data_IF_847891153951
#
_entry.id   IF_847891153951
#
_cell.length_a   1.000
_cell.length_b   1.000
_cell.length_c   1.000
_cell.angle_alpha   90.00
_cell.angle_beta   90.00
_cell.angle_gamma   90.00
#
_symmetry.space_group_name_H-M   'P 1'
#
loop_
_entity.id
_entity.type
_entity.pdbx_description
1 polymer ?
#
# COMPACT_ATOMS: atom_id res chain seq x y z
N UNK A 1 15.99 -19.44 2.05
CA UNK A 1 14.60 -20.03 1.51
C UNK A 1 13.72 -20.95 3.04
N UNK A 2 14.57 -22.34 3.51
CA UNK A 2 13.97 -23.29 4.12
C UNK A 2 13.71 -22.80 5.47
N UNK A 3 14.47 -21.74 6.13
CA UNK A 3 13.87 -20.97 7.10
C UNK A 3 12.65 -20.00 7.50
N UNK A 4 12.50 -19.32 5.99
CA UNK A 4 11.34 -18.59 5.50
C UNK A 4 10.29 -19.51 5.61
N UNK A 5 9.91 -20.78 5.15
CA UNK A 5 9.13 -21.30 4.74
C UNK A 5 8.44 -22.24 6.64
N UNK A 6 10.06 -22.38 7.43
CA UNK A 6 9.70 -22.68 8.53
C UNK A 6 8.98 -21.46 9.75
N UNK A 7 9.47 -20.56 9.29
CA UNK A 7 8.80 -19.29 10.11
C UNK A 7 7.42 -18.97 9.25
N UNK A 8 6.38 -18.89 8.32
CA UNK A 8 5.59 -19.09 8.06
C UNK A 8 4.80 -20.23 8.63
N UNK A 9 5.23 -21.17 8.21
CA UNK A 9 4.98 -22.66 8.88
C UNK A 9 4.74 -22.67 10.24
N UNK A 10 5.41 -22.33 10.81
CA UNK A 10 4.76 -21.87 12.68
C UNK A 10 4.13 -20.63 12.75
N UNK A 11 3.94 -19.83 12.29
CA UNK A 11 2.81 -18.50 11.93
C UNK A 11 1.77 -19.06 11.52
N UNK A 12 1.51 -20.19 10.51
CA UNK A 12 0.06 -20.91 10.26
C UNK A 12 -0.20 -21.54 11.24
N UNK A 13 0.82 -22.27 11.97
CA UNK A 13 0.30 -23.17 12.91
C UNK A 13 0.16 -22.41 14.05
N UNK A 14 0.26 -21.79 14.82
CA UNK A 14 0.15 -20.61 16.07
C UNK A 14 -1.19 -19.92 15.62
N UNK A 15 -1.35 -19.58 14.83
CA UNK A 15 -2.55 -19.02 13.96
C UNK A 15 -4.29 -19.97 14.19
N UNK A 16 -3.49 -21.63 13.40
CA UNK A 16 -4.61 -22.29 13.61
C UNK A 16 -5.15 -22.60 14.88
N UNK A 17 -4.30 -22.58 15.63
CA UNK A 17 -4.31 -23.16 17.19
C UNK A 17 -5.59 -22.22 17.90
N UNK A 18 -5.60 -20.51 17.61
CA UNK A 18 -6.54 -19.84 17.72
C UNK A 18 -7.91 -19.63 17.07
N UNK A 19 -8.41 -20.69 16.25
CA UNK A 19 -8.91 -20.84 15.20
C UNK A 19 -10.29 -20.89 15.72
N UNK A 20 -11.14 -21.08 17.34
CA UNK A 20 -12.43 -21.05 17.03
C UNK A 20 -13.00 -19.75 16.76
N UNK A 21 -12.48 -18.54 16.43
CA UNK A 21 -13.11 -17.37 15.96
C UNK A 21 -12.62 -16.77 14.44
N UNK A 22 -13.42 -16.78 13.31
CA UNK A 22 -12.77 -17.12 12.32
C UNK A 22 -11.76 -15.81 11.99
N UNK A 23 -10.80 -16.14 11.67
CA UNK A 23 -9.89 -15.89 11.03
C UNK A 23 -10.19 -15.16 9.57
N UNK A 24 -10.21 -14.05 8.87
CA UNK A 24 -10.75 -13.84 7.49
C UNK A 24 -9.04 -13.68 6.94
N UNK A 25 -8.93 -14.81 6.01
CA UNK A 25 -8.24 -14.60 4.61
C UNK A 25 -8.55 -13.47 3.59
N UNK A 26 -8.31 -12.34 2.92
CA UNK A 26 -8.43 -11.92 1.69
C UNK A 26 -6.97 -12.01 1.01
N UNK A 27 -7.24 -12.13 -0.30
CA UNK A 27 -5.83 -11.61 -1.25
C UNK A 27 -6.33 -11.27 -2.47
N UNK A 28 -5.04 -9.89 -3.04
CA UNK A 28 -5.39 -9.53 -4.47
C UNK A 28 -4.20 -9.88 -5.17
N UNK A 29 -4.24 -10.03 -6.30
CA UNK A 29 -3.40 -10.00 -7.80
C UNK A 29 -3.74 -8.70 -8.03
N UNK A 30 -2.13 -7.88 -8.94
CA UNK A 30 -2.83 -6.51 -9.63
C UNK A 30 -1.54 -6.88 -10.62
N UNK A 31 -2.01 -6.70 -11.59
CA UNK A 31 -1.11 -6.11 -12.96
C UNK A 31 -1.24 -4.49 -13.19
N UNK A 32 0.33 -3.52 -13.25
CA UNK A 32 0.26 -2.53 -13.36
C UNK A 32 1.32 -1.90 -14.29
N UNK A 33 0.60 -1.26 -15.26
CA UNK A 33 1.58 -0.62 -16.85
C UNK A 33 3.01 -0.20 -16.20
N UNK A 34 2.99 1.21 -14.76
CA UNK A 34 4.05 1.20 -14.18
C UNK A 34 3.80 0.36 -12.47
N UNK A 35 4.83 1.10 -12.15
CA UNK A 35 5.07 0.43 -10.59
C UNK A 35 4.84 2.16 -9.11
N UNK A 36 3.54 2.46 -8.66
CA UNK A 36 3.57 3.48 -7.66
C UNK A 36 3.54 2.98 -6.67
N UNK A 37 3.46 3.92 -5.68
CA UNK A 37 3.08 4.19 -4.23
C UNK A 37 2.31 4.46 -3.93
N UNK A 38 1.08 4.01 -3.25
CA UNK A 38 0.41 5.02 -2.64
C UNK A 38 0.71 5.42 -1.15
N UNK A 39 1.50 4.76 -0.92
CA UNK A 39 1.81 5.41 0.51
C UNK A 39 2.78 7.05 0.45
N UNK A 40 3.97 6.52 -0.62
CA UNK A 40 4.91 8.08 -1.08
C UNK A 40 3.47 8.78 -2.24
N UNK A 41 2.92 8.40 -2.95
CA UNK A 41 2.55 9.31 -3.95
C UNK A 41 3.50 8.93 -4.98
N UNK A 42 4.95 8.80 -5.08
CA UNK A 42 5.93 8.31 -6.08
C UNK A 42 5.74 7.18 -6.84
N UNK A 43 6.45 7.19 -8.38
CA UNK A 43 6.78 6.57 -9.05
C UNK A 43 7.90 5.54 -8.54
N UNK A 44 8.37 4.73 -8.89
CA UNK A 44 9.25 4.10 -8.47
C UNK A 44 9.74 3.24 -9.56
N UNK A 45 9.19 2.85 -10.97
CA UNK A 45 9.49 2.40 -12.01
C UNK A 45 8.58 2.57 -12.96
N UNK A 46 8.87 3.21 -14.14
CA UNK A 46 8.18 3.10 -15.67
C UNK A 46 8.38 2.00 -15.90
N UNK A 47 8.26 0.92 -15.45
CA UNK A 47 8.39 -0.41 -16.21
C UNK A 47 6.89 -0.90 -15.65
N UNK A 48 6.27 -2.04 -16.37
CA UNK A 48 5.18 -3.15 -15.70
C UNK A 48 5.28 -3.77 -14.98
N UNK A 49 4.43 -4.23 -13.70
CA UNK A 49 4.95 -4.13 -12.46
C UNK A 49 3.99 -5.94 -12.01
N UNK A 50 3.65 -6.71 -11.78
CA UNK A 50 2.78 -7.31 -10.46
C UNK A 50 2.99 -7.20 -9.08
N UNK A 51 1.72 -7.49 -8.84
CA UNK A 51 1.49 -7.21 -7.33
C UNK A 51 0.77 -8.33 -6.79
N UNK A 52 1.53 -8.93 -5.69
CA UNK A 52 0.27 -10.06 -4.66
C UNK A 52 0.53 -9.40 -3.42
N UNK A 53 -0.76 -9.55 -3.11
CA UNK A 53 -1.37 -9.15 -1.25
C UNK A 53 -1.90 -9.95 -0.73
N UNK A 54 -1.48 -10.58 0.33
CA UNK A 54 -1.75 -11.82 1.15
C UNK A 54 -2.05 -10.92 2.33
N UNK A 55 -3.75 -10.68 2.77
CA UNK A 55 -3.96 -10.28 4.58
C UNK A 55 -4.54 -11.22 5.46
N UNK A 56 -4.78 -11.54 6.28
CA UNK A 56 -4.95 -12.29 7.33
C UNK A 56 -5.59 -11.37 8.54
N UNK A 57 -6.49 -11.33 8.94
CA UNK A 57 -7.42 -10.55 9.97
C UNK A 57 -7.86 -11.22 10.96
N UNK A 58 -7.69 -11.16 12.34
CA UNK A 58 -8.09 -11.68 13.88
C UNK A 58 -8.85 -10.58 14.65
N UNK A 59 -10.28 -10.73 14.70
CA UNK A 59 -10.98 -9.30 15.47
C UNK A 59 -10.00 -7.96 15.27
N UNK A 60 -9.31 -6.98 15.96
CA UNK A 60 -9.10 -5.84 15.49
C UNK A 60 -7.29 -5.71 15.32
N UNK A 61 -6.39 -7.32 14.94
CA UNK A 61 -5.33 -7.59 14.55
C UNK A 61 -5.67 -7.86 13.14
N UNK A 62 -4.66 -7.19 12.51
CA UNK A 62 -4.29 -7.87 10.64
C UNK A 62 -2.97 -7.96 11.02
N UNK A 63 -2.73 -8.68 9.25
CA UNK A 63 -1.31 -8.98 9.11
C UNK A 63 -1.63 -8.63 7.24
N UNK A 64 -0.68 -7.81 7.03
CA UNK A 64 -0.30 -8.31 5.30
C UNK A 64 0.73 -8.39 4.55
N UNK A 65 1.29 -9.45 3.92
CA UNK A 65 2.06 -9.00 3.43
C UNK A 65 1.77 -9.23 2.02
N UNK A 66 3.12 -8.28 1.32
CA UNK A 66 2.97 -8.09 -0.26
C UNK A 66 3.97 -7.97 -0.57
N UNK A 67 3.98 -8.56 -2.01
CA UNK A 67 5.09 -8.33 -3.02
C UNK A 67 4.60 -7.61 -4.06
N UNK A 68 5.99 -6.70 -4.56
CA UNK A 68 5.93 -5.90 -5.44
C UNK A 68 6.61 -6.14 -6.35
N UNK A 69 6.65 -6.44 -7.70
CA UNK A 69 8.01 -7.44 -8.82
C UNK A 69 7.73 -6.28 -9.96
N UNK A 70 8.83 -5.40 -10.36
CA UNK A 70 8.93 -4.89 -12.00
C UNK A 70 9.46 -6.06 -13.03
N UNK A 71 8.51 -6.12 -13.68
CA UNK A 71 8.81 -7.22 -14.59
C UNK A 71 9.74 -7.39 -15.78
N UNK A 72 10.20 -5.96 -16.47
CA UNK A 72 11.40 -5.64 -16.93
C UNK A 72 12.91 -5.73 -16.37
N UNK A 73 13.06 -5.39 -14.77
CA UNK A 73 14.28 -5.05 -14.52
C UNK A 73 14.18 -5.53 -12.82
N UNK A 74 15.13 -6.58 -12.72
CA UNK A 74 15.36 -7.46 -11.61
C UNK A 74 16.05 -6.90 -10.56
N UNK A 75 16.74 -5.92 -10.89
CA UNK A 75 17.04 -4.70 -9.84
C UNK A 75 16.22 -3.39 -9.55
N UNK A 76 15.33 -3.26 -10.20
CA UNK A 76 14.48 -1.99 -9.76
C UNK A 76 14.26 -2.22 -8.38
N UNK A 77 14.50 -0.89 -7.51
CA UNK A 77 13.67 -0.62 -6.35
C UNK A 77 12.36 -0.27 -5.74
N UNK A 78 11.64 -1.33 -7.33
CA UNK A 78 10.64 -1.42 -7.12
C UNK A 78 10.31 -3.03 -6.73
N UNK A 79 11.08 -3.39 -6.66
CA UNK A 79 11.27 -5.02 -6.52
C UNK A 79 11.15 -5.86 -4.71
N UNK A 80 9.59 -4.88 -3.85
CA UNK A 80 9.87 -4.67 -2.56
C UNK A 80 9.08 -6.33 -2.10
N UNK A 81 9.20 -6.53 -1.12
CA UNK A 81 8.34 -7.21 -0.13
C UNK A 81 8.54 -6.43 0.98
N UNK A 82 7.07 -6.73 1.54
CA UNK A 82 6.72 -6.08 2.77
C UNK A 82 6.04 -6.48 3.52
N UNK A 83 5.83 -6.70 5.05
CA UNK A 83 5.27 -7.22 5.97
C UNK A 83 4.93 -5.86 6.61
N UNK A 84 3.19 -5.89 6.84
CA UNK A 84 2.41 -4.86 7.47
C UNK A 84 1.87 -5.50 8.66
N UNK A 85 2.01 -5.46 9.83
CA UNK A 85 1.17 -5.84 11.08
C UNK A 85 0.18 -4.85 11.36
N UNK A 86 -1.01 -4.81 11.53
CA UNK A 86 -1.93 -3.26 11.72
C UNK A 86 -3.02 -3.70 12.94
N UNK A 87 -3.20 -2.90 13.77
CA UNK A 87 -4.60 -2.96 14.75
C UNK A 87 -5.32 -2.12 14.43
N UNK A 88 -6.86 -2.21 14.14
CA UNK A 88 -7.82 -1.38 13.92
C UNK A 88 -8.81 -1.12 15.03
N UNK A 89 -9.28 -0.28 14.90
CA UNK A 89 -10.58 0.13 15.91
C UNK A 89 -11.59 0.64 14.91
N UNK A 90 -12.54 0.40 15.36
CA UNK A 90 -14.03 1.22 15.09
C UNK A 90 -14.30 2.68 15.88
N UNK A 91 -14.40 3.69 15.71
CA UNK A 91 -15.07 4.91 16.70
C UNK A 91 -16.11 5.50 15.89
N UNK A 92 -17.58 4.59 15.93
CA UNK A 92 -18.72 5.55 15.54
C UNK A 92 -18.96 5.08 13.92
N UNK A 93 -18.40 6.69 13.43
CA UNK A 93 -18.32 6.72 11.99
C UNK A 93 -17.09 6.55 11.42
N UNK A 94 -15.82 6.28 12.26
CA UNK A 94 -14.64 6.20 11.94
C UNK A 94 -14.26 5.11 12.34
N UNK A 95 -13.02 4.56 10.92
CA UNK A 95 -12.14 2.77 11.49
C UNK A 95 -10.74 3.98 11.68
N UNK A 96 -9.71 3.62 12.86
CA UNK A 96 -8.43 3.93 13.10
C UNK A 96 -8.05 2.74 12.42
N UNK A 97 -6.62 3.03 11.84
CA UNK A 97 -5.74 1.94 11.82
C UNK A 97 -4.22 2.06 11.88
N UNK A 98 -3.70 1.43 12.91
CA UNK A 98 -2.35 1.64 13.05
C UNK A 98 -1.97 0.37 12.71
N UNK A 99 -0.43 0.69 11.63
CA UNK A 99 0.39 -0.23 11.05
C UNK A 99 1.98 0.39 10.94
N UNK A 100 2.49 -0.99 11.32
CA UNK A 100 4.50 -0.83 11.04
C UNK A 100 4.34 -1.58 9.79
N UNK A 101 4.63 -1.31 8.89
CA UNK A 101 5.10 -1.93 7.47
C UNK A 101 7.27 -1.96 7.96
N UNK A 102 7.07 -2.95 7.20
CA UNK A 102 8.61 -3.49 7.32
C UNK A 102 8.81 -3.69 5.78
N UNK A 103 9.57 -2.81 5.06
CA UNK A 103 9.67 -3.43 3.66
C UNK A 103 11.91 -3.53 3.71
N UNK A 104 11.19 -4.72 2.41
CA UNK A 104 12.44 -4.98 1.94
C UNK A 104 12.89 -5.89 0.67
N UNK A 105 13.54 -4.51 0.43
CA UNK A 105 14.09 -4.34 -0.85
C UNK A 105 15.12 -5.38 -1.51
N UNK A 106 15.12 -5.97 -2.66
CA UNK A 106 15.46 -7.21 -3.18
C UNK A 106 17.35 -6.86 -3.28
N UNK A 107 17.29 -5.51 -4.17
CA UNK A 107 19.17 -5.03 -4.66
C UNK A 107 19.36 -4.18 -3.51
N UNK A 108 18.74 -3.15 -3.56
CA UNK A 108 18.98 -1.90 -2.52
C UNK A 108 18.90 -2.43 -0.93
N UNK A 109 19.34 -3.20 -0.39
CA UNK A 109 19.54 -3.34 0.93
C UNK A 109 19.46 -2.65 1.87
N UNK A 110 20.03 -1.56 2.07
CA UNK A 110 20.24 0.15 2.20
C UNK A 110 19.05 0.81 2.77
N UNK A 111 18.46 0.62 1.56
CA UNK A 111 17.16 0.89 0.97
C UNK A 111 15.92 0.42 2.19
N UNK A 112 15.91 -0.67 2.75
CA UNK A 112 14.89 -1.60 3.79
C UNK A 112 14.58 -1.09 4.53
N UNK A 113 13.19 -0.17 4.69
CA UNK A 113 12.98 0.43 5.96
C UNK A 113 11.49 -0.12 6.53
N UNK A 114 11.45 0.89 7.71
CA UNK A 114 10.32 0.75 8.87
C UNK A 114 9.62 1.80 8.56
N UNK A 115 7.86 1.50 8.44
CA UNK A 115 7.38 2.84 8.24
C UNK A 115 6.13 2.61 9.13
N UNK A 116 6.09 3.21 10.23
CA UNK A 116 4.82 3.25 11.14
C UNK A 116 4.07 4.43 10.75
N UNK A 117 2.76 4.22 10.81
CA UNK A 117 1.49 5.31 10.46
C UNK A 117 0.52 4.62 10.79
N UNK A 118 -0.07 5.87 10.86
CA UNK A 118 -1.96 5.76 11.23
C UNK A 118 -2.76 6.06 10.06
N UNK A 119 -3.78 5.45 9.54
CA UNK A 119 -4.74 5.85 8.96
C UNK A 119 -6.10 6.02 9.69
N UNK A 120 -6.81 7.10 9.58
CA UNK A 120 -8.13 7.83 9.61
C UNK A 120 -8.93 7.39 8.90
N UNK A 121 -9.89 6.52 8.49
CA UNK A 121 -10.64 6.03 7.41
C UNK A 121 -12.41 6.82 7.73
N UNK A 122 -13.36 7.38 7.55
CA UNK A 122 -14.46 7.25 7.10
C UNK A 122 -15.27 6.88 5.25
N UNK A 123 -16.57 6.08 5.65
CA UNK A 123 -16.79 5.31 4.49
C UNK A 123 -18.27 6.44 4.88
N UNK A 124 -18.72 6.60 3.68
CA UNK A 124 -20.12 7.29 3.54
C UNK A 124 -20.52 7.73 2.33
N UNK A 125 -21.28 8.79 1.56
CA UNK A 125 -21.77 9.46 0.60
C UNK A 125 -20.36 9.98 0.01
N UNK A 126 -19.25 10.34 1.08
CA UNK A 126 -17.65 10.99 0.63
C UNK A 126 -17.04 10.49 1.29
N UNK A 127 -16.12 9.49 0.98
CA UNK A 127 -15.53 8.13 1.72
C UNK A 127 -14.11 9.75 1.91
N UNK A 128 -13.40 9.32 2.98
CA UNK A 128 -12.36 10.05 3.37
C UNK A 128 -11.48 9.31 3.85
N UNK A 129 -9.99 9.46 3.39
CA UNK A 129 -9.00 8.75 4.69
C UNK A 129 -8.02 9.90 4.59
N UNK A 130 -7.49 9.73 6.26
CA UNK A 130 -6.25 11.02 6.88
C UNK A 130 -5.08 10.00 7.17
N UNK A 131 -3.72 10.39 6.84
CA UNK A 131 -2.82 9.01 6.80
C UNK A 131 -1.92 10.14 7.12
N UNK A 132 -0.94 9.71 8.27
CA UNK A 132 -0.33 10.02 8.88
C UNK A 132 1.22 9.29 9.79
N UNK A 133 2.63 9.51 8.82
CA UNK A 133 3.52 8.27 8.98
C UNK A 133 4.87 8.70 9.25
N UNK A 134 5.90 8.14 9.94
CA UNK A 134 7.07 8.34 9.36
C UNK A 134 7.73 7.08 9.10
N UNK A 135 8.43 7.17 8.29
CA UNK A 135 9.74 6.21 7.61
C UNK A 135 11.20 6.32 8.01
N UNK A 136 11.86 5.00 8.20
CA UNK A 136 13.41 5.39 8.44
C UNK A 136 13.71 3.75 7.95
N UNK A 137 15.02 4.29 6.97
CA UNK A 137 15.62 3.42 6.23
C UNK A 137 16.88 2.80 7.20
N UNK A 138 16.82 1.54 7.50
CA UNK A 138 17.87 0.91 8.38
C UNK A 138 19.08 1.05 8.61
N UNK A 139 20.05 1.64 7.56
CA UNK A 139 21.12 2.20 7.16
C UNK A 139 21.87 2.92 7.14
N UNK A 140 21.09 4.02 6.01
CA UNK A 140 21.20 5.36 5.97
C UNK A 140 20.67 6.08 7.04
N UNK A 141 20.16 5.26 7.60
CA UNK A 141 19.05 6.53 9.02
C UNK A 141 18.23 7.68 8.22
N UNK A 142 18.18 7.46 7.06
CA UNK A 142 17.34 8.54 5.92
C UNK A 142 16.49 8.20 6.87
N UNK A 143 15.33 9.70 7.29
CA UNK A 143 13.73 9.43 7.75
C UNK A 143 13.10 11.08 7.00
N UNK A 144 12.04 10.86 7.15
CA UNK A 144 10.97 11.70 7.08
C UNK A 144 9.17 11.20 7.23
N UNK A 145 8.56 12.01 7.53
CA UNK A 145 7.52 12.38 7.60
C UNK A 145 6.95 12.33 6.64
N UNK A 146 5.75 11.51 6.81
CA UNK A 146 4.38 12.19 5.27
C UNK A 146 3.02 12.16 5.81
N UNK A 147 2.53 12.49 5.12
CA UNK A 147 0.79 12.58 5.26
C UNK A 147 -0.02 12.12 4.15
N UNK A 148 -1.21 11.88 3.91
CA UNK A 148 -2.06 11.55 3.10
C UNK A 148 -3.48 11.98 3.17
N UNK A 149 -4.11 12.53 2.14
CA UNK A 149 -5.52 12.98 2.28
C UNK A 149 -6.09 12.09 1.32
N UNK A 150 -7.17 11.68 1.35
CA UNK A 150 -7.69 11.05 0.52
C UNK A 150 -9.51 11.17 0.51
N UNK A 151 -9.88 11.80 -0.49
CA UNK A 151 -11.33 12.09 -0.82
C UNK A 151 -11.65 11.17 -1.85
N UNK A 152 -13.27 10.70 -1.49
CA UNK A 152 -13.56 9.63 -2.87
C UNK A 152 -15.26 9.55 -2.53
N UNK A 153 -15.51 9.30 -3.82
CA UNK A 153 -16.98 8.76 -4.25
C UNK A 153 -17.10 7.63 -5.21
N UNK A 154 -18.52 6.70 -4.81
CA UNK A 154 -18.76 5.82 -5.59
C UNK A 154 -20.26 6.42 -6.19
N UNK A 155 -20.04 6.67 -7.87
CA UNK A 155 -21.20 6.98 -8.46
C UNK A 155 -22.10 5.79 -8.65
N UNK A 156 -21.68 4.64 -9.02
CA UNK A 156 -22.31 3.53 -8.51
C UNK A 156 -22.13 2.45 -7.91
N UNK A 157 -22.64 1.82 -8.00
CA UNK A 157 -22.02 0.01 -8.20
C UNK A 157 -20.52 -0.47 -8.22
N UNK A 158 -20.45 -0.02 -9.45
CA UNK A 158 -19.00 -0.53 -10.35
C UNK A 158 -18.03 0.84 -10.59
N UNK A 159 -18.73 2.01 -10.58
CA UNK A 159 -17.51 3.33 -10.57
C UNK A 159 -17.37 4.45 -9.12
N UNK A 160 -16.04 4.07 -9.47
CA UNK A 160 -15.53 5.18 -8.13
C UNK A 160 -14.68 6.56 -8.65
N UNK A 161 -14.57 7.26 -7.83
CA UNK A 161 -13.57 8.02 -8.28
C UNK A 161 -12.62 8.52 -7.01
N UNK A 162 -11.13 8.96 -6.96
CA UNK A 162 -10.48 8.98 -5.43
C UNK A 162 -9.44 10.16 -6.02
N UNK A 163 -9.39 11.73 -5.19
CA UNK A 163 -8.63 12.29 -5.33
C UNK A 163 -7.39 12.36 -3.91
N UNK A 164 -5.93 11.95 -4.07
CA UNK A 164 -4.97 11.78 -3.06
C UNK A 164 -4.05 13.22 -3.40
N UNK A 165 -3.65 13.87 -1.66
CA UNK A 165 -2.50 14.94 -1.78
C UNK A 165 -1.85 14.22 -0.49
N UNK A 166 -0.73 14.32 -1.02
CA UNK A 166 1.00 13.54 -0.13
C UNK A 166 1.21 14.81 -0.10
N UNK A 167 2.24 14.91 1.17
CA UNK A 167 3.29 15.68 1.41
C UNK A 167 4.31 14.77 2.32
N UNK A 168 5.10 15.13 1.96
CA UNK A 168 6.34 14.19 2.81
C UNK A 168 7.72 15.40 2.89
N UNK A 169 8.13 15.28 4.14
CA UNK A 169 9.54 15.86 4.72
C UNK A 169 10.31 14.93 4.48
N UNK A 170 11.24 14.68 4.29
CA UNK A 170 12.86 14.19 4.05
C UNK A 170 13.56 15.55 4.29
N UNK A 171 14.16 16.38 3.57
CA UNK A 171 15.34 16.78 3.98
C UNK A 171 15.08 18.49 3.34
N UNK A 172 13.37 18.57 2.22
CA UNK A 172 12.37 19.25 2.18
C UNK A 172 11.18 19.09 1.86
N UNK A 173 10.13 19.81 2.10
CA UNK A 173 8.89 19.49 1.93
C UNK A 173 8.70 19.21 0.22
N UNK A 174 8.14 18.31 -0.03
CA UNK A 174 7.69 17.86 -1.33
C UNK A 174 6.21 17.30 -1.02
N UNK A 175 5.79 17.63 -1.87
CA UNK A 175 3.87 17.19 -2.39
C UNK A 175 3.38 16.08 -3.26
N UNK A 176 2.23 15.55 -3.79
CA UNK A 176 2.15 15.15 -4.71
C UNK A 176 0.78 15.06 -4.78
N UNK A 177 0.11 14.90 -6.09
CA UNK A 177 -1.31 14.84 -6.02
C UNK A 177 -1.69 13.70 -7.38
N UNK A 178 -3.24 13.24 -6.75
CA UNK A 178 -3.16 11.95 -7.98
C UNK A 178 -4.57 11.81 -7.88
N UNK A 179 -5.15 12.13 -9.21
CA UNK A 179 -6.56 10.90 -9.32
C UNK A 179 -6.52 9.54 -9.60
N UNK A 180 -7.79 9.12 -9.10
CA UNK A 180 -8.20 7.40 -9.64
C UNK A 180 -9.86 7.40 -9.82
N UNK A 181 -9.65 6.69 -10.68
CA UNK A 181 -10.82 6.52 -11.30
C UNK A 181 -10.55 5.13 -11.93
N UNK A 182 -11.78 4.43 -11.19
CA UNK A 182 -11.70 2.61 -11.05
C UNK A 182 -13.33 2.32 -11.60
N UNK A 183 -13.43 0.94 -11.85
CA UNK A 183 -14.45 0.39 -12.50
C UNK A 183 -14.06 -0.87 -11.87
N UNK A 184 -15.39 -1.61 -11.39
CA UNK A 184 -15.28 -2.80 -11.17
C UNK A 184 -15.97 -3.57 -12.61
N UNK A 185 -15.01 -4.47 -13.29
CA UNK A 185 -15.27 -5.92 -14.06
C UNK A 185 -16.13 -6.68 -13.19
N UNK A 186 -16.76 -6.76 -12.54
CA UNK A 186 -16.91 -7.79 -11.66
C UNK A 186 -17.07 -7.98 -10.26
N UNK A 187 -17.09 -9.09 -9.92
CA UNK A 187 -17.48 -9.23 -8.30
C UNK A 187 -15.81 -9.16 -7.44
N UNK A 188 -14.71 -9.49 -8.11
CA UNK A 188 -13.48 -9.72 -7.77
C UNK A 188 -12.80 -9.20 -8.85
N UNK A 189 -12.83 -8.55 -9.79
CA UNK A 189 -11.83 -8.10 -10.84
C UNK A 189 -12.02 -5.92 -10.63
N UNK A 190 -11.25 -5.48 -10.59
CA UNK A 190 -11.27 -3.85 -10.97
C UNK A 190 -10.55 -3.22 -11.59
N UNK A 191 -10.55 -2.51 -12.66
CA UNK A 191 -9.84 -1.43 -13.37
C UNK A 191 -9.62 -0.20 -12.50
N UNK A 192 -8.41 0.36 -12.50
CA UNK A 192 -8.07 1.68 -12.28
C UNK A 192 -7.09 2.48 -12.99
N UNK A 193 -7.35 3.76 -13.25
CA UNK A 193 -6.72 4.93 -13.99
C UNK A 193 -6.33 5.98 -12.99
N UNK A 194 -4.73 5.53 -12.93
CA UNK A 194 -4.10 6.64 -11.76
C UNK A 194 -3.40 7.82 -12.77
N UNK A 195 -3.88 9.24 -12.33
CA UNK A 195 -3.36 10.25 -13.01
C UNK A 195 -2.70 10.95 -11.44
N UNK A 196 -0.93 10.76 -11.59
CA UNK A 196 0.05 11.76 -11.07
C UNK A 196 0.40 12.59 -10.82
N UNK A 197 0.76 13.95 -10.16
CA UNK A 197 1.53 14.92 -10.19
C UNK A 197 2.28 14.92 -9.35
N UNK A 198 4.01 14.65 -9.33
CA UNK A 198 4.14 14.31 -8.35
C UNK A 198 5.56 14.95 -8.66
N UNK A 199 6.31 15.66 -7.32
CA UNK A 199 7.53 16.87 -7.03
C UNK A 199 8.67 15.72 -6.20
N UNK A 200 8.49 14.67 -5.63
CA UNK A 200 9.09 14.10 -4.34
C UNK A 200 10.37 13.60 -4.99
N UNK A 201 10.73 13.21 -6.36
CA UNK A 201 12.08 12.75 -6.58
C UNK A 201 12.71 13.81 -7.63
N UNK A 202 12.49 14.88 -7.85
CA UNK A 202 13.50 16.00 -8.63
C UNK A 202 12.98 17.14 -8.39
N UNK A 203 14.00 18.32 -8.60
CA UNK A 203 13.66 19.52 -9.11
C UNK A 203 12.87 19.72 -10.28
N UNK A 204 12.43 18.64 -11.48
CA UNK A 204 11.30 18.84 -11.75
C UNK A 204 10.39 18.28 -11.49
N UNK A 205 8.87 18.69 -11.73
CA UNK A 205 7.36 18.01 -11.73
C UNK A 205 7.42 16.43 -12.61
N UNK A 206 7.30 15.73 -11.99
CA UNK A 206 6.89 14.62 -12.71
C UNK A 206 5.45 14.07 -12.82
N UNK A 207 4.99 14.49 -14.34
CA UNK A 207 3.34 13.74 -14.26
C UNK A 207 3.48 12.47 -15.02
N UNK A 208 2.59 11.60 -14.60
CA UNK A 208 2.63 10.07 -14.99
C UNK A 208 1.15 9.35 -14.82
N UNK A 209 0.77 8.29 -15.84
CA UNK A 209 -0.72 7.58 -15.39
C UNK A 209 -0.45 6.32 -15.34
N UNK A 210 -0.95 5.61 -14.41
CA UNK A 210 -0.71 3.81 -14.26
C UNK A 210 -2.15 3.18 -14.20
N UNK A 211 -2.03 2.39 -15.23
CA UNK A 211 -3.09 1.59 -15.79
C UNK A 211 -3.07 0.70 -14.38
N UNK A 212 -4.09 -0.27 -13.30
CA UNK A 212 -3.55 -1.07 -12.83
C UNK A 212 -5.14 -1.95 -13.13
N UNK A 213 -4.90 -3.41 -13.13
CA UNK A 213 -5.80 -4.85 -13.14
C UNK A 213 -5.96 -5.04 -11.82
N UNK A 214 -6.66 -5.77 -11.19
CA UNK A 214 -6.81 -6.13 -9.60
C UNK A 214 -7.63 -7.04 -9.73
N UNK A 215 -7.35 -8.26 -9.58
CA UNK A 215 -8.21 -9.73 -8.93
C UNK A 215 -8.05 -10.06 -7.05
N UNK A 216 -9.09 -9.77 -6.83
CA UNK A 216 -8.89 -10.16 -5.17
C UNK A 216 -9.80 -11.60 -5.23
N UNK A 217 -9.42 -12.06 -3.87
CA UNK A 217 -9.89 -13.88 -3.90
C UNK A 217 -10.47 -13.75 -2.52
#
# INVERSE_FOLDING_TARGET
MKRFFMLVALVMSVLSLWAQETVKFTGSLALMSQTNSLFTGGRFSPNPAISVSLRTSYKSLGLTIYRNSDLLDSKSEANVLAIAPSYQKQLGVYTITFTAELEFQDVAKESNLLAPYIVISREGTLNLDLMGGYFRTFQHGSDAWIGRLGIGKSFSNDYSFKLYAWTMNSQRMNYSLAGELSKKLGLKTKVSLFYHLNNFTSEKSLTFATIRLEYSF
#
